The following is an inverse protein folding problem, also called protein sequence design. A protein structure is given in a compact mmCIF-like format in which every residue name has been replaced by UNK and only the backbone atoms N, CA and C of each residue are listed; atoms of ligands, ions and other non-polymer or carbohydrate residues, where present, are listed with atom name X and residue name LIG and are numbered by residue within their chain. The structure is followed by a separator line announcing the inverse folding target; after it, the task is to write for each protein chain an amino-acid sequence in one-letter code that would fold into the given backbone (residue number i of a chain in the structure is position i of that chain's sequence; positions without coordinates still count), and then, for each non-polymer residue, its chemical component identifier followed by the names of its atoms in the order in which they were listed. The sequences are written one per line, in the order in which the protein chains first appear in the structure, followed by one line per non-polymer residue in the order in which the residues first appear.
data_IF_303666923616
#
_entry.id   IF_303666923616
#
_cell.length_a   1.000
_cell.length_b   1.000
_cell.length_c   1.000
_cell.angle_alpha   90.00
_cell.angle_beta   90.00
_cell.angle_gamma   90.00
#
_symmetry.space_group_name_H-M   'P 1'
#
loop_
_entity.id
_entity.type
_entity.pdbx_description
1 polymer ?
#
# COMPACT_ATOMS: atom_id res chain seq x y z
N UNK A 1 19.71 0.72 4.92
CA UNK A 1 18.41 0.62 5.31
C UNK A 1 18.02 1.54 6.60
N UNK A 2 16.86 2.53 6.34
CA UNK A 2 16.49 3.26 7.23
C UNK A 2 15.25 3.10 8.42
N UNK A 3 15.29 2.49 9.35
CA UNK A 3 13.95 2.52 10.58
C UNK A 3 13.67 3.26 11.79
N UNK A 4 12.90 3.00 12.16
CA UNK A 4 12.53 3.61 13.53
C UNK A 4 12.96 2.97 14.34
N UNK A 5 13.59 3.60 15.39
CA UNK A 5 14.05 3.08 16.72
C UNK A 5 12.40 2.94 18.08
N UNK A 6 11.82 4.59 17.52
CA UNK A 6 10.89 4.58 18.84
C UNK A 6 9.12 4.39 17.99
N UNK A 7 8.36 4.95 18.19
CA UNK A 7 6.75 4.80 17.91
C UNK A 7 6.54 5.88 16.70
N UNK A 8 7.48 6.16 15.51
CA UNK A 8 7.26 6.66 14.43
C UNK A 8 7.66 8.13 14.56
N UNK A 9 7.31 8.64 13.54
CA UNK A 9 7.66 10.51 13.77
C UNK A 9 8.89 10.84 14.13
N UNK A 10 9.86 10.04 13.54
CA UNK A 10 11.75 9.79 14.46
C UNK A 10 11.69 10.70 12.90
N UNK A 11 11.47 11.39 12.56
CA UNK A 11 12.20 11.75 10.68
C UNK A 11 12.92 11.68 9.72
N UNK A 12 12.26 10.29 9.78
CA UNK A 12 12.52 9.18 8.78
C UNK A 12 12.79 9.42 7.47
N UNK A 13 11.55 10.23 7.14
CA UNK A 13 11.61 10.85 5.59
C UNK A 13 12.58 12.03 5.24
N UNK A 14 13.47 12.56 6.10
CA UNK A 14 14.36 13.26 5.85
C UNK A 14 15.39 12.53 5.21
N UNK A 15 15.71 11.43 6.39
CA UNK A 15 17.08 10.74 6.75
C UNK A 15 16.95 9.87 5.08
N UNK A 16 15.99 9.29 4.59
CA UNK A 16 15.69 8.53 3.36
C UNK A 16 15.79 9.86 2.46
N UNK A 17 15.21 10.81 2.45
CA UNK A 17 15.41 11.71 1.30
C UNK A 17 16.76 11.97 0.99
N UNK A 18 17.58 12.38 1.74
CA UNK A 18 19.04 12.66 1.67
C UNK A 18 19.82 11.27 1.57
N UNK A 19 19.91 10.52 1.69
CA UNK A 19 19.97 9.12 0.63
C UNK A 19 19.89 8.53 -0.47
N UNK A 20 18.45 8.86 -0.90
CA UNK A 20 17.80 8.40 -1.51
C UNK A 20 18.19 8.92 -3.32
N UNK A 21 18.80 10.40 -3.38
CA UNK A 21 19.33 10.86 -4.12
C UNK A 21 21.33 9.93 -4.57
N UNK A 22 21.42 9.24 -3.66
CA UNK A 22 22.51 8.06 -4.41
C UNK A 22 22.04 6.76 -4.36
N UNK A 23 20.29 6.40 -4.09
CA UNK A 23 20.19 4.69 -4.43
C UNK A 23 19.61 4.66 -5.62
N UNK A 24 20.20 3.45 -6.13
CA UNK A 24 20.01 3.08 -7.46
C UNK A 24 18.08 2.76 -7.02
N UNK A 25 17.89 2.15 -6.14
CA UNK A 25 16.64 1.33 -6.02
C UNK A 25 16.36 2.26 -4.28
N UNK A 26 14.83 2.78 -4.21
CA UNK A 26 14.49 2.70 -3.13
C UNK A 26 13.06 1.47 -2.60
N UNK A 27 12.88 1.00 -1.72
CA UNK A 27 12.16 0.08 -1.47
C UNK A 27 11.20 0.13 -0.23
N UNK A 28 10.13 0.07 -0.30
CA UNK A 28 9.04 0.09 0.95
C UNK A 28 8.57 -1.60 1.01
N UNK A 29 9.04 -1.91 2.21
CA UNK A 29 8.88 -3.34 2.27
C UNK A 29 7.78 -3.97 3.61
N UNK A 30 7.06 -2.82 4.31
CA UNK A 30 5.90 -2.70 5.27
C UNK A 30 4.64 -1.61 5.30
N UNK A 31 3.84 -2.09 6.13
CA UNK A 31 2.68 -0.99 6.78
C UNK A 31 2.55 -1.14 5.11
N UNK A 32 1.35 0.50 4.75
CA UNK A 32 0.72 0.81 3.78
C UNK A 32 0.12 2.00 4.01
N UNK A 33 -0.74 2.74 3.64
CA UNK A 33 -1.34 3.86 4.12
C UNK A 33 -1.04 5.11 5.25
N UNK A 34 -1.09 4.19 6.29
CA UNK A 34 -0.69 4.36 7.68
C UNK A 34 0.09 4.93 8.06
N UNK A 35 1.60 4.99 7.08
CA UNK A 35 2.76 6.03 6.89
C UNK A 35 2.34 6.99 5.77
N UNK A 36 3.24 8.37 6.61
CA UNK A 36 3.02 9.26 6.03
C UNK A 36 4.45 10.38 6.42
N UNK A 37 4.77 11.03 5.45
CA UNK A 37 5.91 11.81 5.37
C UNK A 37 6.03 12.55 4.50
N UNK A 38 6.68 13.74 5.03
CA UNK A 38 6.73 14.95 3.98
C UNK A 38 8.04 15.38 3.82
N UNK A 39 8.30 15.67 2.30
CA UNK A 39 9.27 15.52 1.38
C UNK A 39 9.56 17.18 0.96
N UNK A 40 10.62 18.19 1.01
CA UNK A 40 10.86 19.09 0.50
C UNK A 40 11.77 19.36 -0.58
N UNK A 41 11.41 19.33 -2.00
CA UNK A 41 12.46 19.48 -2.95
C UNK A 41 12.24 20.87 -3.75
N UNK A 42 13.22 21.68 -3.12
CA UNK A 42 13.34 23.18 -3.69
C UNK A 42 12.42 23.66 -2.49
N UNK A 43 11.54 24.49 -3.66
CA UNK A 43 10.26 25.02 -3.06
C UNK A 43 8.95 24.36 -2.84
N UNK A 44 8.91 23.42 -3.37
CA UNK A 44 8.01 22.37 -3.42
C UNK A 44 7.81 21.06 -2.14
N UNK A 45 6.49 21.04 -1.54
CA UNK A 45 6.31 20.00 -0.59
C UNK A 45 5.59 19.19 -1.27
N UNK A 46 5.88 17.51 -0.81
CA UNK A 46 5.48 16.38 -1.17
C UNK A 46 4.57 16.04 -0.05
N UNK A 47 3.66 14.96 -0.08
CA UNK A 47 3.19 14.44 1.20
C UNK A 47 2.98 13.12 0.49
N UNK A 48 3.89 12.38 0.73
CA UNK A 48 4.14 11.12 0.80
C UNK A 48 3.69 9.72 1.49
N UNK A 49 2.78 9.01 1.22
CA UNK A 49 2.21 7.78 2.28
C UNK A 49 2.63 6.43 2.12
N UNK A 50 2.50 6.28 0.66
CA UNK A 50 2.73 4.26 0.54
C UNK A 50 4.35 4.60 -0.80
N UNK A 51 4.29 5.50 -1.31
CA UNK A 51 5.53 5.61 -2.47
C UNK A 51 6.24 5.78 -1.78
N UNK A 52 7.70 5.53 -1.77
CA UNK A 52 9.01 6.21 -1.62
C UNK A 52 9.32 7.14 -1.95
N UNK A 53 9.75 7.76 -1.01
CA UNK A 53 10.91 8.97 -0.92
C UNK A 53 11.85 9.32 -2.07
N UNK A 54 12.23 8.55 -3.08
CA UNK A 54 13.24 8.20 -4.43
C UNK A 54 12.49 8.99 -5.22
N UNK A 55 10.94 8.33 -5.38
CA UNK A 55 9.96 8.91 -6.99
C UNK A 55 10.46 10.63 -7.16
N UNK A 56 10.91 11.19 -6.16
CA UNK A 56 11.32 12.59 -6.16
C UNK A 56 12.50 12.83 -7.13
N UNK A 57 13.66 11.51 -6.69
CA UNK A 57 15.00 11.91 -7.38
C UNK A 57 14.64 11.35 -8.61
N UNK A 58 15.25 11.95 -9.96
CA UNK A 58 15.23 11.57 -10.92
C UNK A 58 16.38 10.25 -11.12
N UNK A 59 15.96 9.28 -11.69
CA UNK A 59 16.55 7.83 -12.06
C UNK A 59 16.70 6.96 -11.34
N UNK A 60 16.14 7.34 -10.24
CA UNK A 60 15.78 6.55 -9.06
C UNK A 60 14.40 5.53 -9.12
N UNK A 61 14.99 4.20 -9.24
CA UNK A 61 13.50 3.23 -9.50
C UNK A 61 13.11 2.85 -7.81
N UNK A 62 11.75 3.24 -8.07
CA UNK A 62 10.77 3.16 -6.46
C UNK A 62 10.27 1.32 -6.26
N UNK A 63 9.98 0.60 -5.23
CA UNK A 63 9.37 -0.40 -5.13
C UNK A 63 8.45 -0.81 -3.97
N UNK A 64 7.05 -0.91 -4.34
CA UNK A 64 6.55 -1.38 -3.48
C UNK A 64 6.56 -3.04 -3.14
N UNK A 65 7.38 -3.66 -2.07
CA UNK A 65 7.26 -4.73 -1.74
C UNK A 65 6.05 -5.98 -1.13
N UNK A 66 6.29 -6.65 -1.57
CA UNK A 66 4.86 -7.94 -1.18
C UNK A 66 4.40 -7.53 0.63
N UNK A 67 5.47 -6.92 1.30
CA UNK A 67 5.19 -7.05 2.75
C UNK A 67 4.34 -5.91 2.94
N UNK A 68 3.80 -4.84 1.94
CA UNK A 68 2.90 -3.87 2.53
C UNK A 68 1.77 -4.52 2.04
N UNK A 69 0.66 -3.68 2.69
CA UNK A 69 -0.99 -3.60 2.41
C UNK A 69 -1.19 -2.27 1.80
N UNK A 70 -1.64 -2.27 0.46
CA UNK A 70 -2.01 -1.40 -0.03
C UNK A 70 -3.73 -0.80 -0.67
N UNK A 71 -3.88 0.31 0.04
CA UNK A 71 -5.06 0.57 -0.80
C UNK A 71 -4.96 1.01 -2.15
N UNK A 72 -6.04 0.57 -3.37
CA UNK A 72 -5.68 0.65 -4.72
C UNK A 72 -5.98 2.07 -4.89
N UNK A 73 -6.96 2.93 -4.37
CA UNK A 73 -7.90 4.11 -4.68
C UNK A 73 -6.84 4.81 -3.84
N UNK A 74 -6.50 4.94 -2.69
CA UNK A 74 -5.93 6.39 -2.00
C UNK A 74 -4.31 6.09 -2.68
N UNK A 75 -3.95 4.98 -3.31
CA UNK A 75 -2.27 4.75 -4.05
C UNK A 75 -2.67 5.41 -5.29
N UNK A 76 -3.74 5.15 -5.95
CA UNK A 76 -3.91 6.02 -7.82
C UNK A 76 -3.97 6.82 -7.03
N UNK A 77 -4.65 8.08 -6.31
CA UNK A 77 -4.62 9.37 -5.84
C UNK A 77 -3.07 10.01 -5.92
N UNK A 78 -2.57 9.23 -5.14
CA UNK A 78 -1.37 9.52 -4.35
C UNK A 78 -0.31 9.51 -5.69
N UNK A 79 0.03 8.67 -6.69
CA UNK A 79 0.55 8.55 -7.85
C UNK A 79 -0.38 9.57 -9.19
N UNK A 80 -1.57 10.02 -9.47
CA UNK A 80 -2.01 11.00 -9.69
C UNK A 80 -1.62 12.42 -9.19
N UNK A 81 -1.69 12.69 -8.11
CA UNK A 81 -1.06 13.41 -7.63
C UNK A 81 0.48 14.42 -7.81
N UNK A 82 1.16 13.10 -7.97
CA UNK A 82 2.61 13.28 -8.07
C UNK A 82 3.03 13.36 -9.64
N UNK A 83 2.34 12.58 -10.85
CA UNK A 83 2.11 12.97 -12.14
C UNK A 83 1.57 14.43 -12.24
N UNK A 84 0.62 15.29 -11.70
CA UNK A 84 0.41 16.43 -12.28
C UNK A 84 1.43 17.40 -11.55
N UNK A 85 2.02 16.70 -11.02
CA UNK A 85 3.35 17.97 -10.49
C UNK A 85 4.82 17.13 -11.40
N UNK A 86 4.51 16.73 -12.27
CA UNK A 86 5.35 16.41 -13.55
C UNK A 86 6.25 15.30 -12.73
N UNK A 87 6.10 14.52 -11.69
CA UNK A 87 6.91 13.48 -11.26
C UNK A 87 6.33 12.30 -12.47
N UNK A 88 7.53 11.68 -13.25
CA UNK A 88 7.46 10.31 -13.69
C UNK A 88 7.27 9.10 -12.92
N UNK A 89 6.74 8.02 -13.44
CA UNK A 89 6.27 6.77 -12.73
C UNK A 89 6.27 6.04 -13.24
N UNK A 90 6.29 6.21 -14.55
CA UNK A 90 6.28 4.82 -15.48
C UNK A 90 7.59 4.52 -16.37
N UNK A 91 8.04 3.25 -15.65
CA UNK A 91 9.44 2.30 -15.20
C UNK A 91 10.28 2.80 -14.39
N UNK A 92 9.65 3.39 -13.72
CA UNK A 92 10.04 4.09 -12.15
C UNK A 92 9.67 3.53 -10.90
N UNK A 93 8.32 3.41 -11.10
CA UNK A 93 7.53 2.82 -9.75
C UNK A 93 7.28 1.13 -9.73
N UNK A 94 7.71 0.19 -9.62
CA UNK A 94 6.90 -0.80 -9.56
C UNK A 94 6.08 -1.42 -7.67
N UNK A 95 5.13 -2.31 -8.24
CA UNK A 95 4.26 -2.92 -7.37
C UNK A 95 4.67 -4.41 -7.25
N UNK A 96 4.62 -4.98 -5.78
CA UNK A 96 4.66 -6.29 -6.42
C UNK A 96 3.28 -6.42 -6.45
N UNK A 97 3.15 -7.81 -7.08
CA UNK A 97 2.26 -8.98 -7.34
C UNK A 97 1.72 -9.16 -6.26
N UNK A 98 1.86 -9.33 -5.17
CA UNK A 98 2.33 -10.25 -3.76
C UNK A 98 1.63 -9.46 -3.36
N UNK A 99 1.71 -8.38 -3.35
CA UNK A 99 1.03 -6.74 -2.30
C UNK A 99 0.01 -6.95 -2.05
N UNK A 100 -1.12 -7.02 -0.84
CA UNK A 100 -2.32 -7.72 -0.71
C UNK A 100 -3.29 -5.88 -0.43
N UNK A 101 -4.16 -6.18 -0.86
CA UNK A 101 -5.11 -4.99 -1.16
C UNK A 101 -5.71 -4.72 -0.01
N UNK A 102 -5.86 -3.19 0.26
CA UNK A 102 -7.09 -3.02 1.35
C UNK A 102 -8.16 -2.44 0.48
N UNK A 103 -9.29 -3.17 1.10
CA UNK A 103 -10.72 -2.73 0.64
C UNK A 103 -11.35 -2.71 1.64
N UNK A 104 -13.20 -2.08 0.76
CA UNK A 104 -13.46 -1.19 1.75
C UNK A 104 -13.98 -1.65 3.28
N UNK A 105 -14.05 -2.97 3.08
CA UNK A 105 -14.70 -3.43 4.36
C UNK A 105 -13.68 -3.49 5.22
N UNK A 106 -12.36 -3.72 5.21
CA UNK A 106 -11.32 -3.56 6.03
C UNK A 106 -11.25 -2.18 6.43
N UNK A 107 -11.76 -1.12 6.24
CA UNK A 107 -11.68 0.28 6.79
C UNK A 107 -12.83 0.60 7.30
N UNK A 108 -13.75 -0.26 7.01
CA UNK A 108 -15.05 -0.45 8.09
C UNK A 108 -15.10 -1.23 9.46
N UNK A 109 -14.41 -2.75 8.98
CA UNK A 109 -13.72 -3.54 10.35
C UNK A 109 -13.04 -2.88 11.34
N UNK A 110 -11.91 -2.04 10.49
CA UNK A 110 -11.13 -0.82 11.54
C UNK A 110 -11.86 -0.03 12.47
N UNK A 111 -12.19 0.86 11.88
CA UNK A 111 -13.30 2.00 13.06
C UNK A 111 -14.23 1.18 13.56
N UNK A 112 -14.88 0.10 13.21
CA UNK A 112 -15.88 -0.87 13.94
C UNK A 112 -15.63 -1.26 15.08
N UNK A 113 -13.94 -2.13 15.46
CA UNK A 113 -13.72 -2.47 16.44
C UNK A 113 -12.59 -1.41 17.38
N UNK A 114 -12.40 -0.44 16.30
CA UNK A 114 -11.65 1.00 17.59
C UNK A 114 -13.01 1.57 18.52
N UNK A 115 -14.17 2.03 17.86
CA UNK A 115 -15.52 1.86 18.20
C UNK A 115 -16.01 1.16 19.94
N UNK A 116 -15.94 -0.17 19.05
CA UNK A 116 -16.11 -1.08 20.28
C UNK A 116 -15.33 -1.16 21.32
N UNK A 117 -14.07 -1.04 21.28
CA UNK A 117 -13.26 -0.88 21.78
C UNK A 117 -13.36 -0.12 23.34
N UNK A 118 -13.88 1.08 22.47
CA UNK A 118 -14.24 2.35 23.94
C UNK A 118 -12.76 2.99 24.51
N UNK A 119 -12.79 2.50 25.96
CA UNK A 119 -11.64 3.26 26.72
C UNK A 119 -10.55 2.13 25.72
N UNK A 120 -10.18 1.18 25.71
CA UNK A 120 -9.30 0.23 25.31
C UNK A 120 -9.27 0.24 23.79
N UNK A 121 -9.58 1.10 23.51
CA UNK A 121 -9.13 1.74 21.39
C UNK A 121 -7.58 1.53 21.83
N UNK A 122 -7.00 1.18 20.26
CA UNK A 122 -5.90 1.18 20.16
C UNK A 122 -5.22 2.50 19.66
N UNK A 123 -6.22 3.45 18.86
CA UNK A 123 -6.00 4.60 18.48
C UNK A 123 -4.95 4.35 16.53
N UNK A 124 -6.28 3.39 15.75
CA UNK A 124 -5.81 2.74 14.52
C UNK A 124 -6.06 4.56 13.63
N UNK A 125 -5.09 4.18 12.74
CA UNK A 125 -5.42 5.27 11.24
C UNK A 125 -6.82 5.03 10.60
N UNK A 126 -7.92 3.97 11.24
CA UNK A 126 -9.20 3.78 10.23
C UNK A 126 -8.78 3.44 8.86
N UNK A 127 -7.29 2.96 8.11
CA UNK A 127 -6.99 2.74 6.79
C UNK A 127 -7.47 1.15 6.63
N UNK A 128 -7.40 0.35 7.91
CA UNK A 128 -7.97 -0.88 7.23
C UNK A 128 -6.94 -1.67 7.30
N UNK A 129 -5.84 -1.40 7.55
CA UNK A 129 -3.92 -1.92 8.01
C UNK A 129 -4.39 -3.14 8.51
N UNK A 130 -4.65 -2.97 10.07
CA UNK A 130 -4.94 -4.18 10.55
C UNK A 130 -5.45 -5.00 10.18
N UNK A 131 -6.98 -5.27 9.77
CA UNK A 131 -8.24 -6.22 9.02
C UNK A 131 -7.11 -7.13 7.52
N UNK A 132 -6.75 -6.01 6.88
CA UNK A 132 -6.03 -6.50 5.69
C UNK A 132 -4.75 -7.65 5.97
N UNK A 133 -3.87 -6.97 7.22
CA UNK A 133 -2.87 -7.93 7.86
C UNK A 133 -3.59 -9.50 8.50
N UNK A 134 -5.02 -9.68 9.10
CA UNK A 134 -5.03 -10.11 9.38
C UNK A 134 -5.93 -11.38 8.05
N UNK A 135 -6.14 -10.93 6.74
CA UNK A 135 -7.06 -11.68 6.23
C UNK A 135 -5.47 -12.09 4.56
N UNK A 136 -4.66 -11.61 5.35
CA UNK A 136 -2.66 -11.59 4.80
C UNK A 136 -2.21 -12.84 5.56
N UNK A 137 -2.62 -13.21 6.88
CA UNK A 137 -1.98 -14.38 7.75
C UNK A 137 -3.25 -14.75 7.72
N UNK A 138 -4.59 -15.06 7.43
CA UNK A 138 -5.77 -16.02 7.35
C UNK A 138 -5.31 -16.66 6.06
N UNK A 139 -4.69 -16.25 4.72
CA UNK A 139 -4.38 -16.66 3.42
C UNK A 139 -5.68 -16.49 2.93
N UNK A 140 -6.65 -15.70 3.19
CA UNK A 140 -7.87 -15.13 2.51
C UNK A 140 -7.67 -14.43 1.60
N UNK A 141 -6.89 -12.77 2.09
CA UNK A 141 -6.57 -11.70 1.89
C UNK A 141 -6.36 -11.63 -0.27
N UNK A 142 -6.87 -10.82 -0.35
CA UNK A 142 -7.04 -10.12 -2.40
C UNK A 142 -5.54 -9.50 -2.39
N UNK A 143 -4.75 -9.97 -3.06
CA UNK A 143 -3.69 -9.49 -3.97
C UNK A 143 -3.69 -8.88 -5.05
N UNK A 144 -2.69 -7.95 -5.60
CA UNK A 144 -2.80 -7.31 -6.57
C UNK A 144 -2.51 -8.14 -7.79
N UNK A 145 -1.99 -9.08 -7.80
CA UNK A 145 -2.04 -10.40 -8.81
C UNK A 145 -3.68 -10.62 -8.96
N UNK A 146 -4.46 -10.86 -8.11
CA UNK A 146 -5.78 -11.21 -8.14
C UNK A 146 -6.59 -10.13 -8.90
N UNK A 147 -6.44 -9.21 -9.27
CA UNK A 147 -7.04 -8.14 -9.98
C UNK A 147 -6.38 -8.45 -11.48
N UNK A 148 -5.86 -8.99 -11.78
CA UNK A 148 -5.53 -9.55 -13.16
C UNK A 148 -6.00 -10.66 -13.95
N UNK A 149 -6.68 -11.32 -12.87
CA UNK A 149 -7.31 -13.25 -13.12
C UNK A 149 -8.73 -12.99 -12.21
N UNK A 150 -9.69 -13.07 -13.34
CA UNK A 150 -11.13 -12.88 -13.16
C UNK A 150 -11.69 -13.77 -12.15
N UNK A 151 -11.46 -15.27 -12.82
CA UNK A 151 -12.03 -15.91 -12.27
C UNK A 151 -11.50 -16.34 -10.51
N UNK A 152 -10.09 -15.85 -10.45
CA UNK A 152 -9.51 -16.04 -9.04
C UNK A 152 -9.59 -15.20 -8.14
N UNK A 153 -9.62 -13.76 -8.74
CA UNK A 153 -10.69 -12.38 -7.67
C UNK A 153 -11.96 -12.71 -7.65
N UNK A 154 -12.67 -12.92 -8.36
CA UNK A 154 -14.09 -12.91 -7.97
C UNK A 154 -14.38 -14.09 -7.09
N UNK A 155 -13.78 -15.57 -6.85
CA UNK A 155 -13.83 -16.42 -5.55
C UNK A 155 -13.40 -16.18 -4.77
N UNK A 156 -12.25 -15.35 -4.36
CA UNK A 156 -11.50 -14.84 -3.22
C UNK A 156 -12.27 -13.75 -2.81
N UNK A 157 -12.70 -12.51 -3.66
CA UNK A 157 -13.59 -11.16 -3.53
C UNK A 157 -14.93 -11.52 -2.79
N UNK A 158 -15.38 -12.36 -2.90
CA UNK A 158 -16.68 -13.08 -2.50
C UNK A 158 -17.02 -13.82 -1.32
N UNK A 159 -15.97 -14.82 -0.78
CA UNK A 159 -15.69 -15.00 0.72
C UNK A 159 -15.29 -14.18 1.49
N UNK A 160 -14.43 -13.52 1.18
CA UNK A 160 -13.84 -12.12 2.43
C UNK A 160 -14.72 -11.20 2.25
N UNK A 161 -15.71 -10.51 1.22
CA UNK A 161 -17.04 -9.89 1.37
C UNK A 161 -17.64 -10.81 2.21
N UNK A 162 -18.29 -11.50 2.30
CA UNK A 162 -19.48 -12.17 2.50
C UNK A 162 -18.65 -12.42 4.39
N UNK A 163 -17.71 -13.06 4.34
CA UNK A 163 -17.40 -13.13 6.15
C UNK A 163 -17.20 -11.70 6.56
N UNK A 164 -16.66 -10.81 5.81
CA UNK A 164 -16.40 -9.59 6.91
C UNK A 164 -18.16 -9.04 7.10
N UNK A 165 -18.83 -9.13 6.22
CA UNK A 165 -19.90 -8.48 6.00
C UNK A 165 -20.82 -9.53 7.16
N UNK A 166 -20.24 -10.58 7.16
CA UNK A 166 -21.23 -11.08 8.48
C UNK A 166 -20.77 -10.52 9.64
N UNK A 167 -19.37 -10.49 9.88
CA UNK A 167 -19.39 -9.78 10.85
C UNK A 167 -19.09 -8.49 11.53
N UNK A 168 -19.43 -7.49 10.09
CA UNK A 168 -19.90 -6.63 10.40
C UNK A 168 -21.73 -5.87 10.79
N UNK A 169 -22.21 -6.90 10.32
CA UNK A 169 -23.25 -6.66 10.28
C UNK A 169 -23.69 -7.41 11.27
N UNK A 170 -23.42 -8.74 12.23
CA UNK A 170 -24.23 -9.32 13.27
C UNK A 170 -23.40 -9.30 14.40
N UNK A 171 -22.10 -8.42 14.34
CA UNK A 171 -21.52 -8.07 15.79
C UNK A 171 -21.66 -6.94 15.76
N UNK A 172 -21.20 -6.07 15.12
CA UNK A 172 -21.05 -4.41 15.18
C UNK A 172 -22.64 -3.29 14.49
N UNK A 173 -23.75 -4.03 13.63
CA UNK A 173 -24.42 -3.89 13.40
C UNK A 173 -24.27 -2.83 12.30
N UNK A 174 -23.38 -2.78 11.44
CA UNK A 174 -23.10 -1.85 10.58
C UNK A 174 -23.07 -2.59 9.14
N UNK A 175 -23.70 -1.94 8.00
CA UNK A 175 -24.41 -2.22 6.67
C UNK A 175 -22.54 -2.92 6.50
N UNK A 176 -22.48 -3.97 5.49
CA UNK A 176 -21.52 -4.15 4.89
C UNK A 176 -21.65 -3.79 3.32
N UNK A 177 -20.44 -3.63 2.42
CA UNK A 177 -20.59 -3.36 1.15
C UNK A 177 -20.45 -4.38 0.31
N UNK A 178 -22.02 -4.11 -0.80
CA UNK A 178 -22.01 -5.77 -1.55
C UNK A 178 -20.91 -5.81 -2.65
N UNK A 179 -20.94 -7.03 -2.55
CA UNK A 179 -19.92 -7.70 -3.21
C UNK A 179 -19.46 -7.16 -4.75
N UNK A 180 -20.99 -7.13 -5.88
CA UNK A 180 -20.77 -6.43 -6.80
C UNK A 180 -20.43 -4.59 -6.60
N UNK A 181 -20.42 -4.11 -6.02
CA UNK A 181 -19.85 -2.76 -5.86
C UNK A 181 -18.45 -2.60 -5.40
N UNK A 182 -17.67 -3.70 -4.44
CA UNK A 182 -16.46 -3.79 -4.16
C UNK A 182 -15.55 -4.53 -5.73
N UNK A 183 -16.49 -5.30 -6.23
CA UNK A 183 -15.84 -6.05 -7.68
C UNK A 183 -15.67 -4.84 -8.31
N UNK A 184 -16.50 -4.14 -8.89
CA UNK A 184 -16.82 -2.92 -9.90
C UNK A 184 -15.48 -1.59 -9.63
N UNK A 185 -15.54 -1.77 -8.22
CA UNK A 185 -14.63 -0.64 -7.86
C UNK A 185 -13.10 -1.20 -8.07
N UNK A 186 -12.96 -2.18 -7.61
CA UNK A 186 -11.39 -2.45 -7.69
C UNK A 186 -11.43 -3.14 -9.68
N UNK A 187 -12.23 -3.26 -10.45
CA UNK A 187 -12.38 -3.18 -11.37
C UNK A 187 -12.32 -2.11 -12.13
N UNK A 188 -12.81 -0.96 -11.74
CA UNK A 188 -12.22 0.17 -12.15
C UNK A 188 -10.49 0.93 -12.48
N UNK A 189 -9.95 0.16 -11.05
CA UNK A 189 -8.66 0.77 -11.25
C UNK A 189 -7.52 -0.69 -11.92
N UNK A 190 -8.16 -1.23 -12.93
CA UNK A 190 -7.35 -2.78 -12.90
C UNK A 190 -6.62 -2.18 -13.54
N UNK A 191 -6.92 -1.54 -15.18
CA UNK A 191 -5.85 -1.25 -16.07
C UNK A 191 -4.95 -0.17 -16.04
N UNK A 192 -5.48 0.79 -14.72
CA UNK A 192 -4.32 1.99 -14.23
C UNK A 192 -3.02 1.66 -13.31
N UNK A 193 -3.35 -0.27 -12.69
CA UNK A 193 -1.99 -0.56 -12.04
C UNK A 193 -1.39 -1.56 -12.84
N UNK A 194 -1.90 -2.20 -14.13
CA UNK A 194 -1.01 -3.10 -15.13
C UNK A 194 0.33 -2.79 -15.07
N UNK A 195 0.58 -1.41 -15.82
CA UNK A 195 1.85 -1.11 -15.96
C UNK A 195 3.13 -1.39 -14.82
N UNK A 196 2.61 -1.06 -13.46
CA UNK A 196 3.12 -0.93 -12.76
C UNK A 196 3.48 -2.36 -11.32
N UNK A 197 2.49 -3.37 -11.79
CA UNK A 197 2.33 -4.19 -11.38
C UNK A 197 4.03 -5.70 -11.29
N UNK A 198 4.67 -5.83 -10.85
CA UNK A 198 6.14 -6.56 -11.02
C UNK A 198 6.19 -7.46 -10.03
N UNK A 199 7.25 -8.41 -10.72
CA UNK A 199 7.93 -9.64 -9.71
C UNK A 199 8.87 -8.52 -9.12
N UNK A 200 8.61 -7.79 -8.02
CA UNK A 200 9.66 -6.98 -7.21
C UNK A 200 10.70 -8.15 -6.72
N UNK A 201 10.81 -9.07 -6.06
CA UNK A 201 11.67 -9.95 -5.79
C UNK A 201 12.67 -10.12 -6.80
N UNK A 202 12.37 -10.43 -7.78
CA UNK A 202 13.23 -10.39 -9.05
C UNK A 202 13.74 -9.62 -9.47
N UNK A 203 12.87 -7.94 -9.76
CA UNK A 203 14.09 -7.05 -9.58
C UNK A 203 14.79 -6.90 -8.32
N UNK A 204 15.23 -6.98 -7.56
CA UNK A 204 15.50 -6.84 -6.33
C UNK A 204 16.77 -8.02 -6.20
N UNK A 205 16.64 -9.09 -6.87
CA UNK A 205 17.50 -10.13 -7.09
C UNK A 205 18.79 -9.88 -8.16
N UNK A 206 17.83 -9.56 -9.28
CA UNK A 206 19.27 -8.91 -10.79
C UNK A 206 19.65 -7.59 -10.38
N UNK A 207 19.14 -6.43 -9.10
CA UNK A 207 19.62 -5.17 -8.56
C UNK A 207 20.89 -5.49 -7.70
N UNK A 208 20.84 -6.67 -6.83
CA UNK A 208 21.54 -6.80 -5.66
C UNK A 208 22.74 -7.47 -6.42
N UNK A 209 22.45 -8.76 -7.23
CA UNK A 209 24.11 -9.32 -8.34
C UNK A 209 24.36 -8.41 -9.30
N UNK A 210 24.07 -7.06 -9.61
CA UNK A 210 24.47 -6.19 -10.27
C UNK A 210 25.66 -4.97 -9.86
N UNK A 211 25.48 -5.15 -8.01
CA UNK A 211 25.88 -4.22 -7.20
C UNK A 211 25.29 -3.43 -6.76
N UNK A 212 24.05 -2.59 -7.34
CA UNK A 212 23.14 -1.75 -7.27
C UNK A 212 23.23 -1.48 -5.68
N UNK A 213 22.93 -0.10 -5.42
CA UNK A 213 22.55 0.02 -4.19
C UNK A 213 21.11 0.54 -3.80
N UNK A 214 20.78 -0.82 -3.02
CA UNK A 214 19.16 -0.65 -2.35
C UNK A 214 19.42 0.08 -1.25
N UNK A 215 18.36 0.89 -1.28
CA UNK A 215 17.65 1.86 0.03
C UNK A 215 15.99 1.23 0.43
N UNK A 216 16.26 0.49 1.42
CA UNK A 216 14.93 0.09 2.07
C UNK A 216 14.26 1.61 3.18
N UNK A 217 13.53 1.59 3.22
CA UNK A 217 12.48 2.95 3.74
C UNK A 217 11.69 1.69 4.54
N UNK A 218 11.89 2.30 5.72
CA UNK A 218 10.55 1.63 6.94
C UNK A 218 9.66 2.32 7.45
#
# INVERSE_FOLDING_TARGET
MILGLQWGDEGKGKVVDIFSGEADLVVRFQGGANSGHTVQVGEEKFFLHCIPSGILHPGVSCLLGRGMVLDPFELKEEMDSLRSRGVSLEGRLFISLRAHLVLPHHKLLDRARERAAGEARIGTTGKGIGPCYAEKVARTGIQLADLFDDARLAARLRLSVETAGAILERVFGIEAPPYEEVLRSLLSVRDYFRPYAADVPAILEEAHSRGARILFEG
#
